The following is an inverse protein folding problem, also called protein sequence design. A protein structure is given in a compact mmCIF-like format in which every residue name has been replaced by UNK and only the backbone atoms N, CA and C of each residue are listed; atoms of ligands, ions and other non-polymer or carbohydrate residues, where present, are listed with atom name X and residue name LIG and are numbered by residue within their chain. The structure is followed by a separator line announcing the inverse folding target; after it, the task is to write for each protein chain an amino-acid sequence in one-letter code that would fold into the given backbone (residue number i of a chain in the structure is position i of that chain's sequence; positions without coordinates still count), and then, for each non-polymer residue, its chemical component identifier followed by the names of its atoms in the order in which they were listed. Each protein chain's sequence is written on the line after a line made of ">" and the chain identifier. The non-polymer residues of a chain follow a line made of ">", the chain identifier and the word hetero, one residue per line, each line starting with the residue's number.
data_IF_938698559288
#
_entry.id   IF_938698559288
#
_cell.length_a   1.000
_cell.length_b   1.000
_cell.length_c   1.000
_cell.angle_alpha   90.00
_cell.angle_beta   90.00
_cell.angle_gamma   90.00
#
_symmetry.space_group_name_H-M   'P 1'
#
loop_
_entity.id
_entity.type
_entity.pdbx_description
1 polymer ?
#
# COMPACT_ATOMS: atom_id res chain seq x y z
N UNK A 1 19.38 -1.66 -9.85
CA UNK A 1 18.48 -0.81 -9.05
C UNK A 1 18.93 0.65 -9.28
N UNK A 2 17.91 2.04 -8.75
CA UNK A 2 18.27 3.08 -8.88
C UNK A 2 19.27 3.63 -8.06
N UNK A 3 20.09 4.12 -8.66
CA UNK A 3 21.04 4.99 -7.17
C UNK A 3 19.83 5.55 -6.66
N UNK A 4 19.09 5.84 -6.22
CA UNK A 4 17.98 6.41 -5.27
C UNK A 4 17.56 5.50 -4.44
N UNK A 5 18.02 3.73 -4.16
CA UNK A 5 17.48 2.56 -4.33
C UNK A 5 17.85 2.79 -2.60
N UNK A 6 17.40 2.29 -1.68
CA UNK A 6 18.21 1.65 -0.56
C UNK A 6 18.64 0.57 -0.46
N UNK A 7 18.12 -0.20 -1.41
CA UNK A 7 18.21 -1.70 -1.95
C UNK A 7 16.67 -2.13 -1.18
N UNK A 8 17.09 -3.80 -1.57
CA UNK A 8 15.92 -5.13 -1.70
C UNK A 8 15.14 -4.41 -0.34
N UNK A 9 13.80 -4.58 -0.38
CA UNK A 9 12.71 -4.53 0.92
C UNK A 9 12.72 -5.89 1.29
N UNK A 10 13.05 -5.33 2.70
CA UNK A 10 13.22 -6.43 3.68
C UNK A 10 11.78 -7.17 4.40
N UNK A 11 11.94 -8.12 4.75
CA UNK A 11 10.42 -8.57 5.43
C UNK A 11 9.97 -7.94 6.88
N UNK A 12 11.32 -7.73 7.45
CA UNK A 12 11.29 -6.95 8.54
C UNK A 12 10.38 -5.48 8.69
N UNK A 13 10.62 -4.99 7.47
CA UNK A 13 10.28 -3.59 7.06
C UNK A 13 8.58 -3.23 7.38
N UNK A 14 8.28 -2.36 7.87
CA UNK A 14 7.15 -1.41 7.76
C UNK A 14 6.66 -0.54 6.68
N UNK A 15 5.66 -0.94 6.01
CA UNK A 15 5.08 0.12 4.74
C UNK A 15 3.84 0.69 5.00
N UNK A 16 3.61 1.79 4.83
CA UNK A 16 2.57 2.24 4.40
C UNK A 16 1.63 2.78 3.34
N UNK A 17 0.64 2.80 3.08
CA UNK A 17 0.14 3.22 2.25
C UNK A 17 -1.25 4.46 2.29
N UNK A 18 -0.64 5.52 1.37
CA UNK A 18 -1.74 6.97 1.59
C UNK A 18 -3.30 6.69 0.88
N UNK A 19 -4.14 7.03 1.26
CA UNK A 19 -5.55 7.08 0.49
C UNK A 19 -5.95 8.72 0.65
N UNK A 20 -6.39 9.03 -0.27
CA UNK A 20 -6.74 10.24 -1.02
C UNK A 20 -8.29 9.97 -0.66
N UNK A 21 -9.25 8.77 -1.32
CA UNK A 21 -10.41 9.26 -1.17
C UNK A 21 -11.53 8.47 -0.35
N UNK A 22 -11.89 9.03 0.50
CA UNK A 22 -12.95 8.09 1.68
C UNK A 22 -13.87 7.02 1.35
N UNK A 23 -14.02 7.15 0.26
CA UNK A 23 -15.05 6.43 0.03
C UNK A 23 -14.02 5.15 -0.57
N UNK A 24 -13.02 5.01 -0.24
CA UNK A 24 -12.32 3.42 -0.31
C UNK A 24 -12.06 2.96 1.83
N UNK A 25 -12.94 3.91 2.58
CA UNK A 25 -12.96 3.31 3.68
C UNK A 25 -14.06 3.15 4.38
N UNK A 26 -14.66 2.02 4.54
CA UNK A 26 -15.42 1.60 5.44
C UNK A 26 -16.04 2.38 7.12
N UNK A 27 -16.90 2.29 7.22
CA UNK A 27 -17.58 2.58 8.50
C UNK A 27 -16.64 2.61 9.81
N UNK A 28 -16.24 1.71 9.48
CA UNK A 28 -15.01 0.66 10.61
C UNK A 28 -13.79 1.26 10.66
N UNK A 29 -13.54 1.85 9.79
CA UNK A 29 -12.55 2.63 9.20
C UNK A 29 -11.10 1.90 8.84
N UNK A 30 -11.92 0.65 8.12
CA UNK A 30 -10.95 0.16 7.52
C UNK A 30 -11.17 0.31 5.53
N UNK A 31 -10.10 -0.10 4.74
CA UNK A 31 -10.11 -0.13 3.72
C UNK A 31 -11.41 -0.83 3.13
N UNK A 32 -12.36 -0.11 2.27
CA UNK A 32 -13.12 -1.21 1.56
C UNK A 32 -12.72 -2.56 0.92
N UNK A 33 -13.40 -3.45 1.05
CA UNK A 33 -12.78 -4.59 -0.48
C UNK A 33 -12.78 -4.05 -1.80
N UNK A 34 -14.07 -3.05 -1.78
CA UNK A 34 -13.38 -2.68 -3.66
C UNK A 34 -12.29 -1.96 -3.97
N UNK A 35 -11.75 -1.73 -2.84
CA UNK A 35 -10.31 -0.66 -3.14
C UNK A 35 -9.27 -2.11 -3.24
N UNK A 36 -9.09 -3.17 -2.92
CA UNK A 36 -8.32 -3.98 -3.02
C UNK A 36 -8.31 -4.48 -4.27
N UNK A 37 -9.55 -5.01 -4.66
CA UNK A 37 -10.31 -5.28 -5.95
C UNK A 37 -10.06 -4.73 -7.08
N UNK A 38 -9.97 -2.98 -7.23
CA UNK A 38 -9.71 -2.54 -7.66
C UNK A 38 -7.93 -1.66 -8.11
N UNK A 39 -7.70 -1.67 -6.57
CA UNK A 39 -6.33 -1.19 -7.01
C UNK A 39 -4.66 -2.25 -7.49
N UNK A 40 -5.05 -3.60 -6.18
CA UNK A 40 -3.96 -4.44 -5.94
C UNK A 40 -4.36 -5.31 -7.64
N UNK A 41 -5.69 -5.44 -8.16
CA UNK A 41 -5.74 -6.38 -9.06
C UNK A 41 -5.78 -6.07 -10.40
N UNK A 42 -5.33 -4.55 -10.86
CA UNK A 42 -5.03 -4.04 -12.15
C UNK A 42 -3.41 -3.15 -12.39
N UNK A 43 -3.09 -2.64 -11.24
CA UNK A 43 -2.28 -1.19 -11.23
C UNK A 43 -0.96 -2.15 -10.16
N UNK A 44 -0.94 -2.86 -9.08
CA UNK A 44 -0.11 -2.63 -8.07
C UNK A 44 -0.50 -1.96 -6.78
N UNK A 45 0.33 -1.80 -5.95
CA UNK A 45 0.02 -0.55 -5.19
C UNK A 45 1.13 -0.41 -4.77
N UNK A 46 1.46 1.17 -4.67
CA UNK A 46 2.67 1.81 -4.11
C UNK A 46 2.32 2.40 -2.92
N UNK A 47 3.41 2.23 -2.30
CA UNK A 47 3.56 2.00 -1.05
C UNK A 47 4.71 3.11 -0.40
N UNK A 48 5.39 3.49 0.91
CA UNK A 48 6.35 4.04 1.33
C UNK A 48 6.96 3.16 2.57
N UNK A 49 8.22 3.14 2.64
CA UNK A 49 8.89 2.52 3.31
C UNK A 49 9.26 3.15 4.93
N UNK A 50 8.99 2.91 5.80
CA UNK A 50 8.31 3.75 7.26
C UNK A 50 10.29 3.70 7.44
N UNK A 51 10.95 3.01 7.42
CA UNK A 51 12.42 3.04 7.71
C UNK A 51 12.86 4.48 7.19
N UNK A 52 12.38 4.61 6.43
CA UNK A 52 13.02 5.99 5.54
C UNK A 52 12.53 7.48 5.05
N UNK A 53 11.26 7.43 5.50
CA UNK A 53 10.27 8.59 6.01
C UNK A 53 9.38 8.88 7.37
N UNK A 54 9.28 9.90 7.66
CA UNK A 54 8.52 9.80 8.53
C UNK A 54 7.41 10.65 8.20
N UNK A 55 6.18 10.40 9.40
CA UNK A 55 4.77 10.97 9.16
C UNK A 55 4.46 11.82 8.80
N UNK A 56 5.70 12.89 9.50
CA UNK A 56 5.38 14.75 8.65
C UNK A 56 6.16 14.83 6.89
N UNK A 57 7.24 14.23 7.09
CA UNK A 57 7.54 14.03 5.46
C UNK A 57 6.55 13.60 4.98
N UNK A 58 5.77 11.86 4.86
CA UNK A 58 4.74 11.26 4.52
C UNK A 58 3.70 12.71 3.59
N UNK A 59 3.02 13.64 4.75
CA UNK A 59 1.92 14.19 4.46
C UNK A 59 2.46 15.36 3.78
N UNK A 60 3.57 15.85 4.05
CA UNK A 60 3.88 16.55 3.43
C UNK A 60 4.56 16.22 1.70
N UNK A 61 4.90 15.71 1.54
CA UNK A 61 5.60 14.97 0.11
C UNK A 61 4.19 14.32 -0.85
N UNK A 62 3.07 13.89 -0.36
CA UNK A 62 1.80 13.60 -0.67
C UNK A 62 1.18 15.01 -1.15
N UNK A 63 0.49 15.92 -0.39
CA UNK A 63 0.69 16.99 -0.22
C UNK A 63 0.76 18.08 -1.57
N UNK A 64 2.33 18.14 -1.79
CA UNK A 64 2.91 18.33 -2.62
C UNK A 64 2.89 17.88 -4.08
N UNK A 65 3.08 16.56 -4.33
CA UNK A 65 3.09 15.92 -5.45
C UNK A 65 1.83 16.06 -6.32
N UNK A 66 0.86 15.38 -4.96
CA UNK A 66 -1.26 15.63 -5.54
C UNK A 66 -1.62 16.77 -6.14
N UNK A 67 -1.01 17.79 -4.93
CA UNK A 67 -1.86 19.10 -4.79
C UNK A 67 -3.28 18.52 -3.76
N UNK A 68 -3.04 17.61 -3.32
CA UNK A 68 -4.52 17.24 -2.42
C UNK A 68 -4.55 17.90 -0.72
N UNK A 69 -5.58 18.66 -1.12
CA UNK A 69 -5.63 19.68 0.35
C UNK A 69 -7.27 19.03 1.36
N UNK A 70 -7.44 17.86 1.07
CA UNK A 70 -8.28 17.11 2.04
C UNK A 70 -7.73 16.35 3.22
N UNK A 71 -8.69 15.37 3.54
CA UNK A 71 -8.40 14.65 5.03
C UNK A 71 -7.05 13.72 4.02
N UNK A 72 -6.14 12.98 4.52
CA UNK A 72 -5.09 12.21 4.27
C UNK A 72 -5.55 10.74 5.38
N UNK A 73 -5.54 9.76 4.86
CA UNK A 73 -5.41 8.22 5.70
C UNK A 73 -4.55 7.77 5.00
N UNK A 74 -3.93 6.96 6.12
CA UNK A 74 -2.54 6.12 6.13
C UNK A 74 -3.00 4.60 6.38
N UNK A 75 -2.37 3.58 5.86
CA UNK A 75 -2.75 2.11 6.44
C UNK A 75 -1.48 1.51 6.17
N UNK A 76 -1.14 1.26 7.36
CA UNK A 76 0.13 0.86 7.76
C UNK A 76 0.17 -0.99 7.87
N UNK A 77 1.27 -1.56 7.31
CA UNK A 77 1.43 -3.15 7.26
C UNK A 77 2.91 -4.10 7.07
N UNK A 78 3.24 -4.75 7.59
CA UNK A 78 4.31 -5.62 7.48
C UNK A 78 4.98 -6.18 6.01
N UNK A 79 5.63 -5.93 5.47
CA UNK A 79 6.45 -6.94 4.25
C UNK A 79 5.98 -8.33 4.01
N UNK A 80 6.37 -8.51 5.35
CA UNK A 80 6.38 -10.55 5.65
C UNK A 80 5.14 -10.79 5.46
N UNK A 81 4.40 -9.92 6.22
CA UNK A 81 2.13 -10.43 5.93
C UNK A 81 1.85 -10.33 4.28
N UNK A 82 2.30 -9.62 3.82
CA UNK A 82 1.51 -9.21 2.49
C UNK A 82 2.69 -10.82 1.51
N UNK A 83 3.44 -10.87 1.82
CA UNK A 83 4.72 -11.82 1.02
C UNK A 83 3.86 -12.92 1.55
N UNK A 84 3.24 -13.96 2.56
CA UNK A 84 2.38 -14.53 3.24
C UNK A 84 1.32 -15.01 2.43
N UNK A 85 0.89 -13.43 1.59
CA UNK A 85 -0.47 -14.48 1.00
C UNK A 85 -0.48 -15.19 -0.18
N UNK A 86 -0.91 -15.78 -0.23
CA UNK A 86 -1.06 -17.11 -0.82
C UNK A 86 -2.12 -17.01 -1.42
N UNK A 87 -2.58 -18.12 -2.64
CA UNK A 87 -3.54 -18.56 -3.27
C UNK A 87 -3.91 -19.98 -2.98
N UNK A 88 -5.29 -20.92 -3.00
CA UNK A 88 -5.48 -21.68 -2.66
C UNK A 88 -4.66 -22.76 -3.50
N UNK A 89 -3.74 -22.65 -4.11
CA UNK A 89 -2.40 -23.87 -4.27
C UNK A 89 -1.35 -23.12 -4.18
N UNK A 90 -1.63 -22.55 -2.73
CA UNK A 90 0.11 -22.15 -1.80
C UNK A 90 0.60 -21.67 -2.54
N UNK A 91 0.28 -20.60 -4.13
CA UNK A 91 0.79 -19.80 -4.40
C UNK A 91 1.18 -18.38 -3.62
N UNK A 92 2.38 -17.91 -3.43
CA UNK A 92 2.82 -16.17 -3.30
C UNK A 92 2.05 -15.46 -4.45
N UNK A 93 1.37 -14.57 -3.70
CA UNK A 93 0.51 -13.52 -4.42
C UNK A 93 1.10 -12.57 -5.12
N UNK A 94 1.91 -11.62 -3.97
CA UNK A 94 2.60 -10.55 -4.01
C UNK A 94 4.14 -10.20 -4.00
N UNK A 95 4.80 -9.93 -5.03
CA UNK A 95 5.76 -8.93 -4.24
C UNK A 95 6.18 -7.97 -4.38
N UNK A 96 7.52 -7.46 -3.69
CA UNK A 96 7.12 -6.23 -3.32
C UNK A 96 8.58 -5.68 -3.60
N UNK A 97 8.52 -4.64 -4.28
CA UNK A 97 10.02 -4.18 -4.73
C UNK A 97 10.44 -3.04 -4.72
N UNK A 98 11.80 -2.56 -4.77
CA UNK A 98 12.16 -1.12 -4.34
C UNK A 98 11.79 -0.31 -5.62
N UNK A 99 11.36 0.66 -5.62
CA UNK A 99 11.45 1.48 -6.63
C UNK A 99 10.99 3.02 -6.53
N UNK A 100 12.32 3.68 -5.32
CA UNK A 100 12.84 4.35 -4.93
C UNK A 100 13.15 5.28 -6.37
N UNK A 101 12.46 6.63 -6.14
CA UNK A 101 13.02 7.27 -7.26
C UNK A 101 13.54 9.44 -6.55
N UNK A 102 14.27 9.53 -7.16
CA UNK A 102 14.97 11.14 -6.47
C UNK A 102 13.83 11.59 -5.70
N UNK A 103 12.70 12.11 -6.13
CA UNK A 103 11.72 12.73 -5.03
C UNK A 103 11.03 11.43 -4.30
N UNK A 104 11.20 10.38 -3.94
CA UNK A 104 10.63 9.54 -3.33
C UNK A 104 11.64 8.08 -3.11
N UNK A 105 12.57 8.20 -2.21
CA UNK A 105 13.67 8.05 -1.90
C UNK A 105 12.82 6.54 -0.73
N UNK A 106 12.20 6.62 -0.47
CA UNK A 106 10.94 5.25 0.47
C UNK A 106 10.17 4.89 -0.34
N UNK A 107 10.01 5.21 -1.42
CA UNK A 107 9.07 4.62 -2.18
C UNK A 107 9.10 2.91 -2.72
N UNK A 108 8.05 2.12 -2.56
CA UNK A 108 8.52 0.80 -3.00
C UNK A 108 7.25 0.20 -3.66
N UNK A 109 6.78 -0.84 -4.18
CA UNK A 109 5.68 -0.94 -4.99
C UNK A 109 5.10 -2.48 -4.77
N UNK A 110 4.24 -3.30 -4.21
CA UNK A 110 3.41 -4.23 -4.41
C UNK A 110 3.15 -4.89 -5.53
N UNK A 111 3.86 -5.42 -6.12
CA UNK A 111 3.31 -6.24 -7.54
C UNK A 111 2.23 -7.77 -7.19
N UNK A 112 1.40 -8.00 -7.98
CA UNK A 112 1.21 -9.44 -8.22
C UNK A 112 1.99 -9.83 -8.69
N UNK A 113 2.60 -10.90 -8.25
CA UNK A 113 3.61 -12.10 -9.14
C UNK A 113 3.11 -12.83 -10.52
N UNK A 114 3.35 -12.39 -11.22
CA UNK A 114 2.96 -11.94 -12.70
C UNK A 114 3.10 -13.75 -13.13
N UNK A 115 3.40 -14.59 -12.71
CA UNK A 115 3.39 -15.86 -13.40
C UNK A 115 1.87 -16.44 -13.32
N UNK A 116 0.75 -15.52 -13.90
CA UNK A 116 -0.12 -16.54 -13.81
C UNK A 116 -0.79 -15.73 -15.14
N UNK A 117 -1.53 -16.57 -15.96
CA UNK A 117 -2.33 -16.68 -16.66
C UNK A 117 -3.59 -15.37 -16.67
N UNK A 118 -4.30 -15.19 -17.54
CA UNK A 118 -5.63 -14.09 -17.22
C UNK A 118 -6.54 -14.52 -15.83
N UNK A 119 -6.45 -15.58 -15.17
CA UNK A 119 -6.96 -16.03 -14.36
C UNK A 119 -6.52 -15.38 -12.92
N UNK A 120 -5.18 -15.04 -12.76
CA UNK A 120 -4.73 -14.62 -11.17
C UNK A 120 -5.48 -13.37 -10.73
N UNK A 121 -5.71 -12.32 -11.89
CA UNK A 121 -6.27 -10.81 -11.45
C UNK A 121 -8.01 -11.44 -11.40
N UNK A 122 -8.54 -12.44 -11.83
CA UNK A 122 -10.24 -12.62 -11.79
C UNK A 122 -9.71 -13.40 -10.27
N UNK A 123 -8.87 -14.35 -9.87
CA UNK A 123 -8.71 -14.58 -8.55
C UNK A 123 -8.77 -13.99 -7.36
N UNK A 124 -8.52 -12.91 -7.54
CA UNK A 124 -8.45 -12.00 -6.68
C UNK A 124 -9.56 -11.06 -6.49
N UNK A 125 -10.04 -10.82 -7.32
CA UNK A 125 -11.26 -9.97 -7.28
C UNK A 125 -12.66 -11.28 -7.14
N UNK A 126 -12.27 -12.36 -7.06
CA UNK A 126 -13.88 -13.23 -7.18
C UNK A 126 -13.18 -13.98 -5.58
N UNK A 127 -12.08 -14.21 -5.09
CA UNK A 127 -11.34 -14.79 -3.56
C UNK A 127 -12.24 -13.90 -2.73
N UNK A 128 -12.81 -12.84 -2.22
CA UNK A 128 -13.44 -12.91 -0.74
C UNK A 128 -12.22 -13.00 0.17
N UNK A 129 -11.97 -14.76 0.33
CA UNK A 129 -11.18 -14.92 1.42
C UNK A 129 -9.74 -13.91 1.34
N UNK A 130 -9.61 -13.90 0.08
CA UNK A 130 -7.94 -13.03 0.22
C UNK A 130 -8.31 -11.49 0.10
N UNK A 131 -9.34 -11.16 -0.26
CA UNK A 131 -9.78 -9.78 0.24
C UNK A 131 -9.81 -9.42 1.52
N UNK A 132 -10.85 -10.39 2.41
CA UNK A 132 -10.87 -10.50 4.06
C UNK A 132 -9.20 -10.22 4.65
N UNK A 133 -8.61 -11.30 4.10
CA UNK A 133 -7.15 -11.34 4.94
C UNK A 133 -6.12 -9.95 4.25
N UNK A 134 -6.30 -9.33 3.24
CA UNK A 134 -5.59 -7.83 2.61
C UNK A 134 -6.48 -7.32 3.80
N UNK A 135 -7.29 -6.95 4.10
CA UNK A 135 -8.36 -6.09 4.88
C UNK A 135 -7.45 -6.07 6.11
N UNK A 136 -7.66 -7.58 6.77
CA UNK A 136 -7.07 -7.86 8.13
C UNK A 136 -5.07 -7.46 8.31
N UNK A 137 -4.54 -7.61 6.84
CA UNK A 137 -3.12 -7.66 7.16
C UNK A 137 -2.96 -6.01 7.06
N UNK A 138 -3.82 -5.05 6.29
CA UNK A 138 -3.60 -3.44 6.77
C UNK A 138 -4.44 -2.81 7.48
N UNK A 139 -5.28 -3.67 8.47
CA UNK A 139 -5.71 -2.71 9.22
C UNK A 139 -6.76 -1.86 8.96
N UNK A 140 -6.80 -0.84 10.43
CA UNK A 140 -7.36 0.26 10.26
C UNK A 140 -6.67 1.65 9.63
N UNK A 141 -7.45 2.74 9.49
CA UNK A 141 -6.82 4.04 8.79
C UNK A 141 -6.55 4.15 10.01
N UNK A 142 -5.14 5.03 10.04
CA UNK A 142 -5.02 6.31 10.53
C UNK A 142 -5.77 7.44 9.69
N UNK A 143 -6.31 8.53 10.40
CA UNK A 143 -6.86 9.98 9.45
C UNK A 143 -6.15 11.51 9.82
N UNK A 144 -5.64 11.48 8.87
CA UNK A 144 -5.06 13.13 9.32
C UNK A 144 -5.31 14.06 8.85
N UNK A 145 -6.04 15.11 9.68
CA UNK A 145 -6.88 16.13 8.61
C UNK A 145 -6.67 16.73 7.68
N UNK A 146 -7.28 17.49 7.07
CA UNK A 146 -6.77 19.04 5.94
C UNK A 146 -5.81 19.97 6.86
N UNK A 147 -6.25 20.05 8.21
CA UNK A 147 -6.14 21.45 8.54
C UNK A 147 -5.46 21.00 9.93
N UNK A 148 -4.62 19.71 10.11
CA UNK A 148 -3.47 19.24 10.41
C UNK A 148 -2.44 20.32 10.36
N UNK A 149 -1.61 21.06 11.40
CA UNK A 149 -1.19 22.09 12.06
C UNK A 149 0.07 20.29 11.55
N UNK A 150 1.22 20.69 10.31
CA UNK A 150 2.76 20.23 10.73
C UNK A 150 3.37 21.54 11.65
N UNK A 151 3.50 20.99 12.67
CA UNK A 151 4.27 21.89 13.84
C UNK A 151 5.62 21.93 12.80
N UNK A 152 6.75 23.71 12.76
CA UNK A 152 7.53 23.61 12.13
C UNK A 152 8.75 23.27 12.87
#
# INVERSE_FOLDING_TARGET
>A
MSEYSPGVVRDEEWVVRTIFNPAHIDPDGHLSPSYFRATMGRKGLSIDRLLYINEEQLIKQKRDTTGFAGDLYFVKTSVRELRQVRDSDGTRLFAIYDTATVDNHAHAEVCMNLYFEKGTRYRLQKNMNIVLKLRQIFGACERVPADADLDN
#
